data_IF_149761601003
#
_entry.id   IF_149761601003
#
_cell.length_a   1.000
_cell.length_b   1.000
_cell.length_c   1.000
_cell.angle_alpha   90.00
_cell.angle_beta   90.00
_cell.angle_gamma   90.00
#
_symmetry.space_group_name_H-M   'P 1'
#
loop_
_entity.id
_entity.type
_entity.pdbx_description
1 polymer ?
#
# COMPACT_ATOMS: atom_id res chain seq x y z
N UNK A 1 3.63 -26.80 12.12
CA UNK A 1 3.74 -27.27 12.80
C UNK A 1 4.04 -26.74 14.29
N UNK A 2 3.24 -26.69 15.38
CA UNK A 2 3.99 -26.00 16.67
C UNK A 2 4.91 -26.49 17.21
N UNK A 3 5.05 -27.80 17.72
CA UNK A 3 6.53 -28.03 18.52
C UNK A 3 7.01 -28.71 17.59
N UNK A 4 7.64 -28.01 16.51
CA UNK A 4 8.86 -28.08 15.31
C UNK A 4 10.35 -27.59 16.12
N UNK A 5 10.50 -26.29 16.99
CA UNK A 5 11.16 -25.42 17.81
C UNK A 5 11.49 -26.73 18.77
N UNK A 6 10.98 -27.22 19.65
CA UNK A 6 11.42 -28.59 20.32
C UNK A 6 11.76 -29.85 19.94
N UNK A 7 11.12 -30.10 18.68
CA UNK A 7 11.47 -31.66 18.12
C UNK A 7 13.37 -31.15 17.51
N UNK A 8 13.53 -30.44 16.86
CA UNK A 8 14.64 -29.89 16.46
C UNK A 8 15.98 -29.75 17.82
N UNK A 9 15.28 -29.24 18.76
CA UNK A 9 16.35 -28.77 19.70
C UNK A 9 16.21 -30.65 20.78
N UNK A 10 14.92 -31.50 20.51
CA UNK A 10 15.63 -32.67 21.18
C UNK A 10 16.73 -33.62 20.58
N UNK A 11 16.36 -33.44 18.80
CA UNK A 11 17.03 -33.98 18.23
C UNK A 11 18.76 -33.71 17.98
N UNK A 12 18.77 -32.25 18.34
CA UNK A 12 20.30 -31.63 18.54
C UNK A 12 20.39 -32.17 20.07
N UNK A 13 19.76 -32.82 20.99
CA UNK A 13 20.01 -32.99 22.29
C UNK A 13 20.60 -34.27 22.11
N UNK A 14 20.23 -35.00 21.05
CA UNK A 14 20.69 -36.23 20.98
C UNK A 14 19.62 -37.50 20.70
N UNK A 15 18.51 -36.85 20.98
CA UNK A 15 17.27 -38.12 20.96
C UNK A 15 17.09 -38.36 19.76
N UNK A 16 16.87 -39.97 19.97
CA UNK A 16 16.26 -40.41 18.45
C UNK A 16 15.23 -40.40 17.87
N UNK A 17 14.70 -40.01 16.64
CA UNK A 17 13.54 -39.76 15.93
C UNK A 17 12.53 -40.36 16.75
N UNK A 18 12.80 -42.07 16.73
CA UNK A 18 11.77 -42.96 17.52
C UNK A 18 11.23 -42.40 18.72
N UNK A 19 11.95 -41.31 19.59
CA UNK A 19 11.96 -41.43 20.86
C UNK A 19 11.09 -39.97 20.97
N UNK A 20 11.43 -38.81 20.20
CA UNK A 20 10.79 -37.50 19.60
C UNK A 20 9.14 -38.06 19.58
N UNK A 21 9.06 -39.22 18.09
CA UNK A 21 7.91 -39.75 18.28
C UNK A 21 6.93 -40.35 18.74
N UNK A 22 7.45 -40.71 20.11
CA UNK A 22 6.45 -41.36 20.88
C UNK A 22 6.54 -39.85 21.78
N UNK A 23 7.24 -39.45 22.16
CA UNK A 23 6.90 -37.89 23.61
C UNK A 23 6.10 -37.72 23.12
N UNK A 24 5.80 -36.88 21.30
CA UNK A 24 5.37 -35.82 21.05
C UNK A 24 4.04 -36.55 20.42
N UNK A 25 3.59 -37.64 20.56
CA UNK A 25 2.31 -38.43 19.48
C UNK A 25 2.57 -38.35 18.31
N UNK A 26 3.26 -37.89 17.38
CA UNK A 26 4.01 -37.58 16.15
C UNK A 26 4.23 -39.07 15.31
N UNK A 27 4.00 -38.79 14.23
CA UNK A 27 4.11 -40.56 13.40
C UNK A 27 5.99 -39.95 13.02
N UNK A 28 6.92 -40.61 12.83
CA UNK A 28 8.08 -40.40 12.76
C UNK A 28 8.37 -39.67 11.50
N UNK A 29 7.44 -39.52 10.01
CA UNK A 29 7.60 -39.01 8.89
C UNK A 29 7.19 -37.26 9.29
N UNK A 30 6.21 -36.86 10.24
CA UNK A 30 6.57 -35.77 10.90
C UNK A 30 7.30 -35.14 11.40
N UNK A 31 7.85 -36.07 12.69
CA UNK A 31 9.46 -35.27 13.00
C UNK A 31 10.44 -35.38 11.65
N UNK A 32 10.28 -36.05 10.52
CA UNK A 32 11.69 -35.98 9.56
C UNK A 32 11.12 -34.92 8.99
N UNK A 33 9.70 -34.79 8.93
CA UNK A 33 9.63 -33.14 8.29
C UNK A 33 9.90 -31.92 9.02
N UNK A 34 9.50 -32.11 10.07
CA UNK A 34 9.92 -31.07 11.19
C UNK A 34 11.64 -30.70 11.38
N UNK A 35 12.56 -31.65 10.92
CA UNK A 35 13.68 -31.51 10.67
C UNK A 35 14.25 -31.33 9.62
N UNK A 36 13.29 -31.11 8.29
CA UNK A 36 13.54 -30.80 6.71
C UNK A 36 14.31 -29.27 6.91
N UNK A 37 15.19 -28.96 5.95
CA UNK A 37 16.05 -27.62 5.89
C UNK A 37 14.76 -26.98 5.19
N UNK A 38 14.01 -27.41 4.14
CA UNK A 38 12.96 -26.65 3.32
C UNK A 38 11.73 -25.86 4.54
N UNK A 39 11.06 -26.79 5.87
CA UNK A 39 10.28 -26.45 6.48
C UNK A 39 10.39 -25.41 7.04
N UNK A 40 9.11 -24.61 7.16
CA UNK A 40 9.43 -23.09 7.76
C UNK A 40 9.18 -23.32 9.79
N UNK A 41 10.03 -22.75 10.33
CA UNK A 41 10.03 -22.62 11.68
C UNK A 41 8.56 -22.48 12.45
N UNK A 42 8.05 -21.01 11.90
CA UNK A 42 6.59 -20.95 12.45
C UNK A 42 5.57 -21.39 11.30
N UNK A 43 4.06 -21.37 11.44
CA UNK A 43 3.28 -20.83 10.97
C UNK A 43 3.34 -19.83 10.14
N UNK A 44 3.05 -20.25 9.10
CA UNK A 44 3.13 -19.04 7.91
C UNK A 44 1.98 -18.93 6.87
N UNK A 45 0.91 -17.93 6.88
CA UNK A 45 -0.08 -17.84 5.65
C UNK A 45 -0.40 -16.76 5.02
N UNK A 46 0.07 -16.81 3.70
CA UNK A 46 0.51 -15.38 2.50
C UNK A 46 -0.87 -14.33 3.73
N UNK A 47 -0.31 -13.59 3.42
CA UNK A 47 -1.70 -12.14 3.95
C UNK A 47 -1.92 -11.58 2.52
N UNK A 48 -3.13 -11.48 2.28
CA UNK A 48 -3.72 -11.17 1.04
C UNK A 48 -3.25 -9.31 1.46
N UNK A 49 -2.36 -8.44 2.40
CA UNK A 49 -2.03 -7.16 3.03
C UNK A 49 -0.95 -7.39 1.75
N UNK A 50 0.54 -8.26 2.26
CA UNK A 50 1.55 -8.40 1.65
C UNK A 50 1.47 -8.30 -0.05
N UNK A 51 0.88 -8.65 -0.55
CA UNK A 51 0.61 -9.04 -1.59
C UNK A 51 0.01 -7.47 -2.66
N UNK A 52 -0.85 -6.86 -1.90
CA UNK A 52 -1.22 -5.66 -2.47
C UNK A 52 -0.50 -4.34 -2.22
N UNK A 53 0.20 -4.20 -1.01
CA UNK A 53 0.59 -3.52 0.61
C UNK A 53 1.37 -2.60 -1.01
N UNK A 54 2.24 -2.99 -2.44
CA UNK A 54 2.91 -2.12 -3.60
C UNK A 54 1.87 -1.25 -4.03
N UNK A 55 0.44 -1.92 -4.69
CA UNK A 55 -0.61 -0.98 -5.17
C UNK A 55 -0.99 -0.09 -4.15
N UNK A 56 -1.19 -0.37 -2.98
CA UNK A 56 -2.07 0.60 -2.17
C UNK A 56 -1.20 1.65 -1.62
N UNK A 57 0.46 1.53 -1.88
CA UNK A 57 1.45 2.64 -1.37
C UNK A 57 1.15 3.90 -3.03
N UNK A 58 1.37 2.88 -4.40
CA UNK A 58 1.10 3.69 -5.55
C UNK A 58 0.26 4.88 -5.79
N UNK A 59 -0.95 4.39 -4.87
CA UNK A 59 -2.16 4.80 -5.44
C UNK A 59 -2.28 5.75 -4.21
N UNK A 60 -2.01 5.73 -2.78
CA UNK A 60 -1.39 7.06 -1.69
C UNK A 60 -0.67 7.65 -2.28
N UNK A 61 0.32 7.72 -3.30
CA UNK A 61 1.65 8.53 -3.04
C UNK A 61 0.98 9.49 -4.42
N UNK A 62 -0.34 8.77 -5.21
CA UNK A 62 -0.72 9.84 -6.26
C UNK A 62 -2.10 11.01 -5.41
N UNK A 63 -2.76 9.99 -4.37
CA UNK A 63 -3.72 10.26 -3.82
C UNK A 63 -4.23 9.99 -2.31
N UNK A 64 -2.89 10.73 -1.62
CA UNK A 64 -2.97 10.93 -0.23
C UNK A 64 -4.76 10.80 0.71
N UNK A 65 -5.18 11.52 0.16
CA UNK A 65 -6.85 11.96 0.68
C UNK A 65 -8.15 11.06 -0.08
N UNK A 66 -7.95 10.00 -1.28
CA UNK A 66 -8.56 9.00 -1.86
C UNK A 66 -9.34 8.25 -0.77
N UNK A 67 -10.98 8.00 -0.83
CA UNK A 67 -11.53 7.05 -0.14
C UNK A 67 -11.23 5.50 -0.09
N UNK A 68 -11.11 4.79 1.24
CA UNK A 68 -10.54 3.50 1.29
C UNK A 68 -11.57 2.75 -0.02
N UNK A 69 -12.89 2.41 -0.14
CA UNK A 69 -13.27 1.91 -1.28
C UNK A 69 -13.34 1.99 -2.81
N UNK A 70 -12.38 3.66 -2.98
CA UNK A 70 -12.08 4.09 -4.23
C UNK A 70 -10.60 3.16 -4.54
N UNK A 71 -10.15 3.47 -3.66
CA UNK A 71 -8.70 2.63 -3.62
C UNK A 71 -8.92 0.86 -3.82
N UNK A 72 -10.56 0.43 -3.16
CA UNK A 72 -10.42 -0.88 -3.68
C UNK A 72 -10.64 -1.07 -4.75
N UNK A 73 -11.23 -0.62 -5.24
CA UNK A 73 -11.87 -0.11 -6.64
C UNK A 73 -10.92 -0.50 -8.17
N UNK A 74 -9.68 0.41 -7.54
CA UNK A 74 -8.36 0.73 -8.09
C UNK A 74 -7.86 -0.32 -8.01
N UNK A 75 -7.59 -0.74 -7.02
CA UNK A 75 -6.61 -2.22 -6.93
C UNK A 75 -7.74 -3.50 -7.30
N UNK A 76 -8.29 -3.19 -7.87
CA UNK A 76 -9.67 -4.96 -8.14
C UNK A 76 -9.07 -5.46 -6.62
N UNK A 77 -9.79 -5.01 -5.84
CA UNK A 77 -9.47 -5.61 -4.23
C UNK A 77 -10.70 -6.69 -4.20
N UNK A 78 -10.14 -7.84 -3.83
CA UNK A 78 -11.48 -9.11 -3.87
C UNK A 78 -11.38 -9.63 -2.45
N UNK A 79 -11.10 -9.06 -1.55
CA UNK A 79 -10.77 -9.62 -0.09
C UNK A 79 -11.56 -8.60 0.94
N UNK A 80 -11.88 -9.15 2.70
CA UNK A 80 -12.45 -8.47 3.70
C UNK A 80 -12.08 -7.17 3.03
N UNK A 81 -12.71 -5.68 3.08
CA UNK A 81 -12.64 -4.45 3.28
C UNK A 81 -11.88 -4.14 4.57
N UNK A 82 -12.30 -4.65 5.58
CA UNK A 82 -12.01 -4.48 6.84
C UNK A 82 -10.50 -4.55 6.68
N UNK A 83 -9.68 -5.67 6.14
CA UNK A 83 -8.36 -6.40 6.03
C UNK A 83 -7.58 -5.06 5.19
N UNK A 84 -8.37 -4.07 4.07
CA UNK A 84 -7.72 -3.02 3.25
C UNK A 84 -8.27 -2.13 3.94
N UNK A 85 -9.63 -1.20 5.02
CA UNK A 85 -9.21 -0.17 5.78
C UNK A 85 -8.21 -0.39 6.83
N UNK A 86 -7.27 -1.38 7.41
CA UNK A 86 -6.64 -1.66 8.31
C UNK A 86 -5.42 -1.08 7.33
N UNK A 87 -4.92 -1.67 6.64
CA UNK A 87 -3.69 -1.48 5.85
C UNK A 87 -3.18 0.28 5.42
N UNK A 88 -4.89 0.54 4.68
CA UNK A 88 -5.48 1.93 4.40
C UNK A 88 -4.52 2.93 5.81
N UNK A 89 -5.28 2.54 6.74
CA UNK A 89 -4.85 3.62 7.97
C UNK A 89 -3.56 3.34 8.38
N UNK A 90 -3.12 2.53 8.00
CA UNK A 90 -1.27 2.25 8.68
C UNK A 90 -0.90 2.88 7.66
N UNK A 91 -0.73 3.08 6.10
CA UNK A 91 -0.06 3.40 5.51
C UNK A 91 -0.81 5.13 5.52
N UNK A 92 -1.38 5.32 5.09
CA UNK A 92 -1.82 6.94 5.03
C UNK A 92 -1.15 8.40 6.05
N UNK A 93 -0.91 7.88 7.02
CA UNK A 93 -0.15 8.95 8.01
C UNK A 93 1.08 9.69 7.15
N UNK A 94 2.04 8.40 6.71
CA UNK A 94 3.35 8.60 5.88
C UNK A 94 2.92 9.33 4.30
N UNK A 95 1.94 9.30 3.87
CA UNK A 95 2.05 9.98 2.62
C UNK A 95 0.97 11.40 2.70
N UNK A 96 -0.05 11.47 3.53
CA UNK A 96 0.01 12.95 4.23
C UNK A 96 0.48 13.64 4.67
N UNK A 97 1.59 13.43 5.33
CA UNK A 97 2.74 13.89 6.19
C UNK A 97 3.31 14.60 5.01
N UNK A 98 4.20 14.04 4.33
CA UNK A 98 4.41 14.27 2.88
C UNK A 98 4.13 15.46 2.32
N UNK A 99 2.69 14.86 1.97
CA UNK A 99 1.42 16.13 1.03
C UNK A 99 1.45 17.49 1.81
N UNK A 100 1.17 17.69 2.82
CA UNK A 100 1.04 18.64 3.98
C UNK A 100 2.49 19.20 3.79
N UNK A 101 3.68 18.84 3.99
CA UNK A 101 5.12 19.42 3.57
C UNK A 101 5.06 20.01 2.64
N UNK A 102 5.00 19.42 1.54
CA UNK A 102 4.98 19.76 0.20
C UNK A 102 4.62 21.30 0.11
N UNK A 103 3.30 20.84 0.28
CA UNK A 103 2.59 22.25 0.16
C UNK A 103 2.80 23.37 1.50
N UNK A 104 3.58 23.04 2.17
CA UNK A 104 4.15 24.27 3.02
C UNK A 104 5.54 24.67 2.37
N UNK A 105 6.37 24.44 1.58
CA UNK A 105 7.29 24.41 0.95
C UNK A 105 6.87 25.54 0.05
N UNK A 106 5.88 25.14 -1.07
CA UNK A 106 5.95 26.11 -2.03
C UNK A 106 5.17 27.53 -1.93
N UNK A 107 5.15 27.71 -0.25
CA UNK A 107 4.34 29.51 -0.22
C UNK A 107 5.71 30.28 -0.25
N UNK A 108 7.34 29.72 -0.73
CA UNK A 108 8.15 30.65 -0.38
C UNK A 108 8.24 31.32 -1.85
N UNK A 109 7.27 31.39 -2.94
CA UNK A 109 7.86 31.57 -4.21
C UNK A 109 7.17 32.99 -4.51
N UNK A 110 6.20 33.14 -3.23
CA UNK A 110 5.09 34.57 -3.34
C UNK A 110 5.63 35.91 -2.98
N UNK A 111 6.60 36.02 -2.71
CA UNK A 111 7.38 37.50 -2.58
C UNK A 111 7.52 38.53 -3.66
N UNK A 112 8.02 37.44 -4.67
CA UNK A 112 7.77 38.92 -6.15
C UNK A 112 6.65 39.54 -6.30
N UNK A 113 6.37 40.34 -6.32
CA UNK A 113 5.95 41.73 -6.22
C UNK A 113 4.32 41.04 -7.07
N UNK A 114 3.66 41.05 -6.26
CA UNK A 114 1.88 41.60 -6.68
C UNK A 114 1.84 42.97 -7.39
N UNK A 115 2.82 44.03 -7.39
CA UNK A 115 2.55 45.19 -7.80
C UNK A 115 2.91 45.35 -9.16
N UNK A 116 3.29 44.43 -9.93
CA UNK A 116 3.41 44.55 -11.46
C UNK A 116 2.43 43.99 -12.40
N UNK A 117 1.25 44.17 -12.24
CA UNK A 117 0.27 43.85 -13.26
C UNK A 117 -1.15 44.77 -12.81
N UNK A 118 -0.91 45.70 -12.96
CA UNK A 118 -1.93 47.11 -14.15
C UNK A 118 -1.87 46.57 -15.36
N UNK A 119 -2.82 46.33 -16.40
CA UNK A 119 -3.07 46.28 -17.70
C UNK A 119 -1.94 46.36 -18.41
N UNK A 120 -2.53 44.63 -19.23
CA UNK A 120 -1.74 44.94 -20.76
C UNK A 120 -0.61 44.50 -21.01
N UNK A 121 -0.48 43.52 -20.14
CA UNK A 121 1.09 43.05 -21.42
C UNK A 121 1.63 41.62 -20.55
N UNK A 122 1.40 40.83 -20.83
CA UNK A 122 1.76 39.02 -20.25
C UNK A 122 2.71 38.57 -21.51
N UNK A 123 4.08 39.43 -20.99
CA UNK A 123 5.68 39.26 -21.28
C UNK A 123 5.74 38.14 -21.05
N UNK A 124 6.09 37.00 -21.93
CA UNK A 124 7.06 35.82 -21.84
C UNK A 124 8.03 35.54 -20.66
N UNK A 125 8.38 35.25 -19.72
CA UNK A 125 9.63 34.51 -19.09
C UNK A 125 9.66 33.07 -18.81
N UNK A 126 9.85 32.26 -20.66
CA UNK A 126 10.37 30.80 -20.98
C UNK A 126 11.78 31.17 -20.29
N UNK A 127 12.53 29.76 -19.73
CA UNK A 127 14.05 29.20 -19.59
C UNK A 127 12.86 28.52 -18.18
N UNK A 128 13.23 27.18 -18.28
CA UNK A 128 13.78 26.25 -18.76
C UNK A 128 13.25 24.91 -18.58
N UNK A 129 12.55 24.45 -20.14
CA UNK A 129 12.75 22.95 -20.31
C UNK A 129 11.46 22.12 -19.50
N UNK A 130 10.37 22.32 -19.87
CA UNK A 130 9.20 21.20 -19.88
C UNK A 130 7.97 22.00 -20.74
N UNK A 131 8.35 22.26 -22.34
CA UNK A 131 7.31 22.46 -23.06
C UNK A 131 5.94 21.30 -23.19
N UNK A 132 4.97 21.06 -22.30
CA UNK A 132 3.76 21.05 -22.81
C UNK A 132 3.11 20.65 -21.13
N UNK A 133 2.68 21.80 -21.02
CA UNK A 133 1.57 22.16 -19.80
C UNK A 133 -0.07 23.01 -20.70
N UNK A 134 -0.22 21.64 -21.38
CA UNK A 134 -1.29 22.04 -22.24
C UNK A 134 -2.13 22.36 -20.77
N UNK A 135 -3.04 23.32 -19.83
CA UNK A 135 -4.23 23.94 -19.28
C UNK A 135 -4.89 22.56 -19.69
N UNK A 136 -5.38 21.25 -19.51
CA UNK A 136 -6.86 20.29 -20.09
C UNK A 136 -7.58 21.45 -19.45
N UNK A 137 -8.24 22.27 -20.04
CA UNK A 137 -9.39 22.01 -19.30
C UNK A 137 -10.69 20.80 -19.52
N UNK A 138 -10.67 20.43 -18.30
CA UNK A 138 -11.11 19.49 -17.97
C UNK A 138 -12.43 18.90 -19.25
N UNK A 139 -12.23 18.08 -19.97
CA UNK A 139 -13.70 18.47 -21.00
C UNK A 139 -14.93 17.59 -20.55
N UNK A 140 -15.70 18.23 -20.73
CA UNK A 140 -17.00 18.11 -20.46
C UNK A 140 -17.73 16.52 -20.35
N UNK A 141 -16.90 15.59 -20.39
CA UNK A 141 -16.82 14.01 -20.80
C UNK A 141 -16.16 13.55 -19.33
N UNK A 142 -15.31 14.95 -18.75
CA UNK A 142 -14.44 13.64 -17.76
C UNK A 142 -15.11 14.09 -16.30
N UNK A 143 -16.26 15.23 -16.28
CA UNK A 143 -16.97 15.89 -15.12
C UNK A 143 -18.03 14.70 -15.62
N UNK A 144 -18.40 14.79 -16.68
CA UNK A 144 -19.92 13.69 -17.01
C UNK A 144 -19.48 12.24 -16.45
N UNK A 145 -18.26 11.74 -16.44
CA UNK A 145 -17.95 10.33 -15.54
C UNK A 145 -18.11 10.47 -14.42
N UNK A 146 -17.48 11.61 -13.27
CA UNK A 146 -17.57 11.95 -12.29
C UNK A 146 -19.30 11.99 -11.30
N UNK A 147 -20.15 12.53 -12.16
CA UNK A 147 -21.34 12.41 -12.02
C UNK A 147 -22.62 11.46 -12.02
N UNK A 148 -22.05 10.94 -13.19
CA UNK A 148 -22.89 8.91 -13.43
C UNK A 148 -22.63 8.22 -12.18
N UNK A 149 -21.53 8.20 -12.00
CA UNK A 149 -21.40 7.41 -10.99
C UNK A 149 -22.01 7.66 -9.66
N UNK A 150 -21.78 9.06 -9.54
CA UNK A 150 -22.50 9.68 -7.80
C UNK A 150 -24.53 8.93 -8.07
N UNK A 151 -24.96 8.95 -9.28
CA UNK A 151 -26.39 8.93 -9.20
C UNK A 151 -26.38 7.27 -9.54
N UNK A 152 -25.75 6.48 -9.75
CA UNK A 152 -25.64 4.77 -9.76
C UNK A 152 -26.08 4.42 -8.87
N UNK A 153 -26.29 5.17 -7.47
CA UNK A 153 -26.63 4.59 -6.30
C UNK A 153 -27.66 4.93 -5.18
N UNK A 154 -28.82 4.86 -6.51
CA UNK A 154 -30.37 4.97 -5.94
C UNK A 154 -31.04 3.86 -6.52
N UNK A 155 -31.46 2.68 -6.48
CA UNK A 155 -32.76 1.90 -6.78
C UNK A 155 -32.94 1.36 -5.68
#
# INVERSE_FOLDING_TARGET
MKDRPKIIQLHGSGHAIREIARDHEVSRNAVRRALAEDARMDYWRPSATEEFEPAVRDVLADYPHMSVPDIATMIDWRKSRRTLSDLVAKLRPEYIERADSEAADDGNISAVSMDSLRAGSFKALNVLGYSDIEAHELTAKEVEWWTELKNATHV
#
